data_IF_986684327175
#
_entry.id   IF_986684327175
#
_cell.length_a   1.000
_cell.length_b   1.000
_cell.length_c   1.000
_cell.angle_alpha   90.00
_cell.angle_beta   90.00
_cell.angle_gamma   90.00
#
_symmetry.space_group_name_H-M   'P 1'
#
loop_
_entity.id
_entity.type
_entity.pdbx_description
1 polymer ?
#
# COMPACT_ATOMS: atom_id res chain seq x y z
N UNK A 1 -4.00 -24.12 -15.24
CA UNK A 1 -4.03 -24.41 -13.68
C UNK A 1 -4.60 -23.00 -12.84
N UNK A 2 -5.06 -21.85 -13.76
CA UNK A 2 -5.80 -20.73 -13.56
C UNK A 2 -5.55 -19.77 -12.79
N UNK A 3 -3.80 -19.76 -12.34
CA UNK A 3 -3.18 -18.66 -11.80
C UNK A 3 -3.24 -16.94 -13.01
N UNK A 4 -3.97 -16.25 -12.73
CA UNK A 4 -4.31 -15.06 -13.67
C UNK A 4 -4.16 -13.96 -13.08
N UNK A 5 -3.54 -13.95 -11.51
CA UNK A 5 -3.69 -12.72 -10.70
C UNK A 5 -1.70 -13.04 -10.29
N UNK A 6 -1.15 -11.14 -10.66
CA UNK A 6 0.12 -11.02 -10.06
C UNK A 6 -0.02 -9.80 -8.87
N UNK A 7 0.55 -10.15 -7.79
CA UNK A 7 0.27 -9.05 -7.20
C UNK A 7 1.71 -8.62 -6.26
N UNK A 8 1.88 -7.21 -6.31
CA UNK A 8 2.97 -6.83 -5.32
C UNK A 8 2.76 -6.49 -3.82
N UNK A 9 3.49 -6.76 -2.81
CA UNK A 9 3.37 -6.96 -1.52
C UNK A 9 4.39 -5.40 -1.02
N UNK A 10 4.76 -5.35 0.22
CA UNK A 10 5.09 -4.35 0.92
C UNK A 10 6.63 -4.38 -0.36
N UNK A 11 6.65 -2.99 -0.15
CA UNK A 11 8.62 -2.34 -0.22
C UNK A 11 8.18 -1.60 -1.82
N UNK A 12 6.97 -1.11 -2.29
CA UNK A 12 6.65 -0.27 -3.09
C UNK A 12 6.91 1.18 -2.92
N UNK A 13 6.18 1.61 -1.60
CA UNK A 13 6.21 2.68 -1.35
C UNK A 13 7.68 3.44 -1.21
N UNK A 14 7.79 4.50 -1.60
CA UNK A 14 8.91 5.39 -1.00
C UNK A 14 8.34 6.01 0.76
N UNK A 15 8.92 5.27 1.29
CA UNK A 15 9.24 5.72 2.99
C UNK A 15 9.64 7.40 2.89
N UNK A 16 8.98 8.23 3.29
CA UNK A 16 9.67 9.67 3.07
C UNK A 16 10.72 9.63 3.99
N UNK A 17 11.20 8.29 4.31
CA UNK A 17 12.99 8.73 5.33
C UNK A 17 12.92 6.89 5.22
N UNK A 18 14.06 6.40 4.82
CA UNK A 18 14.84 4.97 4.08
C UNK A 18 14.13 3.14 4.89
N UNK A 19 13.40 2.65 4.60
CA UNK A 19 13.12 1.83 5.09
C UNK A 19 14.19 0.55 5.64
N UNK A 20 13.91 -0.62 6.41
CA UNK A 20 15.03 -1.03 7.28
C UNK A 20 15.66 -1.88 6.69
N UNK A 21 15.88 -2.30 5.45
CA UNK A 21 16.62 -3.01 4.32
C UNK A 21 17.25 -2.36 3.49
N UNK A 22 16.93 -1.45 3.21
CA UNK A 22 17.90 -1.04 2.01
C UNK A 22 18.21 0.53 2.33
N UNK A 23 19.39 0.85 3.53
CA UNK A 23 19.42 1.97 3.62
C UNK A 23 20.37 2.67 2.78
N UNK A 24 19.73 3.60 1.58
CA UNK A 24 20.25 4.17 0.78
C UNK A 24 21.43 5.65 1.04
N UNK A 25 22.43 5.53 1.38
CA UNK A 25 23.30 6.33 1.64
C UNK A 25 23.29 8.13 1.27
N UNK A 26 22.02 8.26 -0.41
CA UNK A 26 21.89 9.48 -0.76
C UNK A 26 20.86 9.87 -0.05
N UNK A 27 19.88 9.11 0.26
CA UNK A 27 18.72 9.17 0.98
C UNK A 27 19.49 10.06 2.84
N UNK A 28 18.73 10.76 2.93
CA UNK A 28 18.16 11.37 4.15
C UNK A 28 18.81 9.82 5.41
N UNK A 29 19.37 10.24 6.32
CA UNK A 29 19.54 8.84 7.80
C UNK A 29 18.38 9.56 8.14
N UNK A 30 17.79 8.80 9.32
CA UNK A 30 16.71 9.81 9.89
C UNK A 30 17.08 10.32 11.25
N UNK A 31 17.27 11.14 11.14
CA UNK A 31 17.54 12.21 12.06
C UNK A 31 16.02 12.74 12.13
N UNK A 32 15.51 12.82 13.24
CA UNK A 32 14.38 14.33 13.27
C UNK A 32 13.28 14.06 12.40
N UNK A 33 12.82 13.10 11.34
CA UNK A 33 11.47 13.29 10.52
C UNK A 33 10.54 12.62 11.21
N UNK A 34 10.66 11.87 12.23
CA UNK A 34 9.87 11.40 13.47
C UNK A 34 9.34 12.81 14.11
N UNK A 35 8.44 13.40 13.61
CA UNK A 35 7.75 14.80 14.82
C UNK A 35 7.05 13.64 15.93
N UNK A 36 7.28 13.42 17.01
CA UNK A 36 6.60 12.43 17.99
C UNK A 36 6.15 11.07 18.00
N UNK A 37 7.10 10.75 16.91
CA UNK A 37 7.22 9.37 16.63
C UNK A 37 6.02 8.82 15.20
N UNK A 38 5.78 9.78 14.42
CA UNK A 38 5.08 9.40 13.28
C UNK A 38 5.82 9.11 11.46
N UNK A 39 6.01 8.21 11.16
CA UNK A 39 6.48 8.28 9.36
C UNK A 39 5.48 7.89 8.92
N UNK A 40 5.67 8.50 7.48
CA UNK A 40 4.81 7.59 6.42
C UNK A 40 5.01 8.18 5.08
N UNK A 41 4.51 7.38 4.53
CA UNK A 41 4.72 6.89 2.89
C UNK A 41 3.59 8.01 1.51
N UNK A 42 2.82 8.70 2.26
CA UNK A 42 1.98 9.63 2.03
C UNK A 42 2.70 11.36 1.80
N UNK A 43 2.73 11.89 0.69
CA UNK A 43 3.41 13.47 0.56
C UNK A 43 2.24 14.05 1.51
N UNK A 44 2.42 15.67 0.93
CA UNK A 44 0.98 16.81 1.84
C UNK A 44 0.13 16.67 1.56
N UNK A 45 -0.33 16.01 -0.12
CA UNK A 45 -1.39 16.01 0.07
C UNK A 45 -2.40 14.47 0.64
N UNK A 46 -2.03 13.76 1.15
CA UNK A 46 -2.32 12.00 1.18
C UNK A 46 -2.02 11.49 0.16
N UNK A 47 -1.17 11.43 -0.94
CA UNK A 47 -1.15 10.63 -2.05
C UNK A 47 0.37 10.22 -1.67
N UNK A 48 0.24 8.44 -2.13
CA UNK A 48 1.02 7.72 -1.73
C UNK A 48 2.52 8.11 -2.75
N UNK A 49 3.31 8.22 -2.08
CA UNK A 49 4.81 8.50 -2.59
C UNK A 49 5.44 6.63 -3.40
N UNK A 50 6.17 6.94 -4.25
CA UNK A 50 6.59 5.39 -5.16
C UNK A 50 7.75 5.54 -5.23
N UNK A 51 8.73 4.70 -4.52
CA UNK A 51 10.31 3.92 -4.99
C UNK A 51 10.27 4.42 -6.51
N UNK A 52 10.70 5.16 -7.17
CA UNK A 52 11.30 5.13 -8.38
C UNK A 52 12.15 4.77 -9.21
N UNK A 53 13.31 4.30 -8.16
CA UNK A 53 14.52 3.93 -8.27
C UNK A 53 14.27 2.02 -8.43
N UNK A 54 12.99 1.42 -8.02
CA UNK A 54 12.18 -0.18 -8.31
C UNK A 54 11.31 0.28 -9.44
N UNK A 55 10.37 1.43 -8.85
CA UNK A 55 9.17 1.50 -9.28
C UNK A 55 8.64 2.60 -10.56
N UNK A 56 9.38 3.43 -11.67
CA UNK A 56 10.32 4.13 -12.39
C UNK A 56 8.49 4.54 -12.89
N UNK A 57 7.61 3.56 -13.08
CA UNK A 57 6.08 3.78 -13.92
C UNK A 57 5.76 2.35 -13.39
N UNK A 58 5.06 2.71 -12.44
CA UNK A 58 3.91 1.94 -11.90
C UNK A 58 2.78 1.66 -12.38
N UNK A 59 2.41 2.27 -13.87
CA UNK A 59 1.11 2.56 -14.42
C UNK A 59 1.40 1.71 -15.38
N UNK A 60 3.04 1.58 -16.08
CA UNK A 60 2.87 0.82 -17.33
C UNK A 60 3.39 -0.79 -16.52
N UNK A 61 3.94 -0.97 -15.23
CA UNK A 61 3.61 -1.92 -15.26
C UNK A 61 2.47 -2.92 -14.79
N UNK A 62 1.29 -2.17 -14.48
CA UNK A 62 -0.21 -2.46 -14.40
C UNK A 62 -0.79 -2.75 -16.07
N UNK A 63 -0.53 -1.91 -16.49
CA UNK A 63 -0.85 -1.95 -17.86
C UNK A 63 0.05 -3.48 -18.64
N UNK A 64 1.52 -3.51 -18.11
CA UNK A 64 1.62 -4.26 -18.66
C UNK A 64 0.95 -5.99 -18.75
N UNK A 65 0.71 -5.67 -17.10
CA UNK A 65 0.29 -6.84 -16.20
C UNK A 65 -1.24 -7.43 -16.89
N UNK A 66 -1.72 -6.29 -17.33
CA UNK A 66 -3.22 -6.78 -18.21
C UNK A 66 -2.88 -6.93 -19.95
N UNK A 67 -1.94 -6.40 -20.34
CA UNK A 67 -2.06 -6.62 -21.91
C UNK A 67 -1.34 -8.24 -21.64
N UNK A 68 -1.21 -8.73 -20.73
CA UNK A 68 -0.78 -10.58 -20.69
C UNK A 68 -1.81 -11.37 -20.13
N UNK A 69 -2.86 -10.76 -20.00
CA UNK A 69 -4.70 -11.72 -19.72
C UNK A 69 -4.48 -11.63 -17.69
N UNK A 70 -3.49 -11.24 -17.22
CA UNK A 70 -3.43 -11.02 -15.63
C UNK A 70 -4.31 -9.88 -15.06
N UNK A 71 -5.07 -10.35 -13.96
CA UNK A 71 -4.81 -9.08 -12.95
C UNK A 71 -4.37 -9.01 -11.90
N UNK A 72 -3.56 -6.94 -11.70
CA UNK A 72 -2.64 -6.65 -10.87
C UNK A 72 -3.41 -6.19 -9.84
N UNK A 73 -2.49 -6.64 -8.51
CA UNK A 73 -2.93 -6.18 -7.24
C UNK A 73 -1.78 -5.46 -6.72
N UNK A 74 -1.71 -4.67 -5.98
CA UNK A 74 -1.50 -3.54 -4.84
C UNK A 74 -1.23 -4.13 -3.18
N UNK A 75 -0.66 -3.20 -2.89
CA UNK A 75 -0.39 -3.47 -1.27
C UNK A 75 -0.30 -2.97 0.32
N UNK A 76 -1.15 -1.79 0.69
CA UNK A 76 -1.68 -1.16 1.62
C UNK A 76 -1.67 -1.35 2.69
N UNK A 77 -1.80 -0.03 3.90
CA UNK A 77 -1.43 -0.41 5.44
C UNK A 77 -0.57 -0.57 5.41
N UNK A 78 0.70 -0.81 4.97
CA UNK A 78 1.80 -1.68 5.06
C UNK A 78 2.88 -1.63 6.28
N UNK A 79 4.02 -2.53 6.26
CA UNK A 79 4.66 -2.31 7.73
C UNK A 79 5.87 -1.45 7.72
N UNK A 80 6.47 -1.77 6.51
CA UNK A 80 8.03 -1.21 6.10
C UNK A 80 8.35 0.46 6.76
N UNK A 81 7.19 1.37 6.08
CA UNK A 81 7.10 2.71 6.94
C UNK A 81 6.71 3.00 7.80
N UNK A 82 5.91 2.13 8.74
CA UNK A 82 6.11 2.22 10.42
C UNK A 82 4.93 3.36 10.44
N UNK A 83 3.68 3.91 9.91
CA UNK A 83 2.80 4.76 10.05
C UNK A 83 1.84 4.12 11.26
N UNK A 84 2.72 4.42 12.53
CA UNK A 84 2.22 3.94 13.71
C UNK A 84 1.27 4.97 14.42
N UNK A 85 0.82 4.98 15.80
CA UNK A 85 0.95 5.94 16.78
C UNK A 85 -0.35 7.09 16.60
N UNK A 86 -1.01 7.23 15.66
CA UNK A 86 -2.28 7.86 15.54
C UNK A 86 -2.25 9.02 14.20
N UNK A 87 -0.88 8.44 13.35
CA UNK A 87 -0.74 8.66 12.11
C UNK A 87 -2.22 9.36 11.68
N UNK A 88 -2.24 10.16 10.79
CA UNK A 88 -3.52 10.77 9.60
C UNK A 88 -4.01 9.44 8.57
N UNK A 89 -4.97 9.11 8.58
CA UNK A 89 -5.52 7.61 7.73
C UNK A 89 -6.02 8.39 6.68
N UNK A 90 -5.02 7.67 5.03
CA UNK A 90 -5.44 8.51 4.03
C UNK A 90 -6.47 7.17 3.16
N UNK A 91 -6.98 6.71 3.34
CA UNK A 91 -8.43 5.91 3.02
C UNK A 91 -8.54 6.16 1.63
N UNK A 92 -9.25 7.63 1.12
CA UNK A 92 -10.01 8.18 0.14
C UNK A 92 -8.59 8.86 -0.86
N UNK A 93 -7.55 8.86 -0.60
CA UNK A 93 -6.18 8.87 -1.17
C UNK A 93 -5.89 7.88 -1.96
N UNK A 94 -5.40 6.52 -1.03
CA UNK A 94 -4.78 5.36 -1.57
C UNK A 94 -6.07 4.38 -2.15
N UNK A 95 -6.91 5.04 -1.98
CA UNK A 95 -8.49 3.89 -2.74
C UNK A 95 -8.50 4.55 -4.21
N UNK A 96 -8.11 5.93 -4.26
CA UNK A 96 -7.86 7.24 -5.54
C UNK A 96 -6.35 6.43 -6.56
N UNK A 97 -5.51 6.14 -5.43
CA UNK A 97 -4.45 5.97 -6.41
C UNK A 97 -4.11 5.08 -6.44
N UNK A 98 -4.98 3.54 -6.45
CA UNK A 98 -4.94 2.01 -6.94
C UNK A 98 -5.84 2.49 -8.20
N UNK A 99 -6.86 3.11 -7.75
CA UNK A 99 -7.44 2.55 -8.79
C UNK A 99 -7.45 3.32 -10.05
N UNK A 100 -6.84 4.79 -9.97
CA UNK A 100 -6.41 5.87 -10.72
C UNK A 100 -5.35 4.98 -11.55
N UNK A 101 -4.36 4.17 -11.01
CA UNK A 101 -3.55 3.50 -11.74
C UNK A 101 -3.84 1.78 -12.53
N UNK A 102 -5.25 1.47 -11.79
CA UNK A 102 -5.63 0.19 -12.76
C UNK A 102 -5.51 -0.54 -11.88
N UNK A 103 -4.88 -1.00 -10.48
CA UNK A 103 -5.12 -1.97 -9.96
C UNK A 103 -6.35 -2.63 -9.93
N UNK A 104 -6.53 -4.21 -9.99
CA UNK A 104 -7.89 -5.23 -9.64
C UNK A 104 -7.63 -5.45 -8.21
N UNK A 105 -6.94 -5.68 -7.29
CA UNK A 105 -7.20 -5.33 -5.78
C UNK A 105 -6.20 -5.46 -5.32
N UNK A 106 -6.07 -5.32 -3.77
CA UNK A 106 -5.55 -5.24 -2.62
C UNK A 106 -5.62 -5.80 -1.65
N UNK A 107 -3.94 -6.35 -1.26
CA UNK A 107 -4.10 -7.03 0.14
C UNK A 107 -3.74 -5.57 1.38
N UNK A 108 -4.52 -5.83 2.16
CA UNK A 108 -4.27 -4.72 3.21
C UNK A 108 -4.14 -5.28 4.62
N UNK A 109 -2.62 -4.68 5.16
CA UNK A 109 -2.40 -5.17 6.61
C UNK A 109 -2.63 -4.25 7.33
N UNK A 110 -2.25 -4.75 8.83
CA UNK A 110 -2.83 -4.31 10.45
C UNK A 110 -1.55 -3.42 10.64
N UNK A 111 -0.51 -3.02 10.10
CA UNK A 111 0.44 -1.81 10.52
C UNK A 111 0.53 -0.99 10.84
N UNK A 112 -0.22 -0.07 9.72
CA UNK A 112 -0.28 1.36 9.72
C UNK A 112 -1.92 1.76 10.34
N UNK A 113 -2.40 2.71 10.54
CA UNK A 113 -3.08 3.15 11.24
C UNK A 113 -4.60 3.41 10.26
N UNK A 114 -4.55 2.84 9.60
CA UNK A 114 -5.78 2.42 8.78
C UNK A 114 -6.58 1.43 8.62
N UNK A 115 -7.02 0.79 10.01
CA UNK A 115 -7.24 -0.69 9.91
C UNK A 115 -8.54 -1.10 10.10
N UNK A 116 -9.67 0.07 9.90
CA UNK A 116 -10.80 -0.25 9.49
C UNK A 116 -11.18 -0.78 7.98
N UNK A 117 -11.60 -1.91 7.81
CA UNK A 117 -11.35 -2.58 6.44
C UNK A 117 -12.96 -2.46 5.80
N UNK A 118 -13.62 -2.23 6.88
CA UNK A 118 -15.39 -1.92 5.89
C UNK A 118 -15.23 -0.96 5.76
N UNK A 119 -14.52 0.43 5.92
CA UNK A 119 -13.91 1.40 5.40
C UNK A 119 -13.50 1.52 3.99
N UNK A 120 -12.10 0.49 3.80
CA UNK A 120 -11.58 0.37 3.10
C UNK A 120 -12.77 -0.42 1.98
N UNK A 121 -13.75 -1.09 2.10
CA UNK A 121 -14.55 -2.22 1.57
C UNK A 121 -15.62 -0.78 0.87
N UNK A 122 -15.66 -0.23 1.33
CA UNK A 122 -17.25 0.84 1.17
C UNK A 122 -16.73 1.73 -0.07
N UNK A 123 -15.62 2.43 0.20
CA UNK A 123 -14.82 3.27 -0.81
C UNK A 123 -14.08 2.41 -2.19
N UNK A 124 -13.82 1.05 -1.66
CA UNK A 124 -13.76 0.79 -3.33
C UNK A 124 -15.02 0.40 -4.04
N UNK A 125 -15.90 -0.39 -3.00
CA UNK A 125 -17.38 -0.47 -3.46
C UNK A 125 -17.36 0.69 -4.32
N UNK A 126 -17.67 2.65 -4.02
CA UNK A 126 -17.94 3.65 -4.34
C UNK A 126 -17.26 3.84 -5.87
N UNK A 127 -16.02 3.36 -6.22
CA UNK A 127 -14.91 3.57 -7.15
C UNK A 127 -16.32 2.86 -8.66
N UNK A 128 -17.53 1.65 -8.21
CA UNK A 128 -17.84 1.17 -9.19
C UNK A 128 -16.83 0.16 -10.40
N UNK A 129 -15.68 0.05 -9.98
CA UNK A 129 -14.89 -1.28 -9.92
C UNK A 129 -14.62 -2.03 -9.32
N UNK A 130 -14.72 -3.78 -9.50
CA UNK A 130 -14.51 -4.66 -8.96
C UNK A 130 -13.04 -4.75 -8.13
N UNK A 131 -13.04 -4.76 -6.77
CA UNK A 131 -11.57 -4.84 -6.75
C UNK A 131 -11.82 -5.62 -5.52
N UNK A 132 -10.92 -6.94 -5.89
CA UNK A 132 -10.15 -7.99 -4.64
C UNK A 132 -9.98 -7.48 -3.29
N UNK A 133 -10.49 -7.69 -2.42
CA UNK A 133 -9.80 -7.78 -1.08
C UNK A 133 -9.30 -8.36 -0.37
N UNK A 134 -8.08 -8.59 -0.37
CA UNK A 134 -7.49 -9.89 1.21
C UNK A 134 -6.97 -8.60 1.91
N UNK A 135 -7.81 -8.89 3.16
CA UNK A 135 -7.56 -8.83 4.54
C UNK A 135 -6.56 -9.42 5.49
N UNK A 136 -5.47 -8.91 5.82
CA UNK A 136 -4.52 -8.77 6.44
C UNK A 136 -4.42 -8.86 7.71
N UNK A 137 -5.19 -9.11 8.37
CA UNK A 137 -5.83 -8.79 10.12
C UNK A 137 -4.69 -8.89 11.18
N UNK A 138 -4.00 -9.80 10.45
CA UNK A 138 -2.47 -10.50 11.66
C UNK A 138 -4.22 -11.78 12.97
N UNK A 139 -5.33 -11.08 12.41
CA UNK A 139 -6.17 -12.04 13.24
C UNK A 139 -5.61 -13.87 13.20
N UNK A 140 -4.85 -14.66 14.22
CA UNK A 140 -5.06 -15.80 14.40
C UNK A 140 -5.68 -16.54 14.62
N UNK A 141 -6.05 -17.52 13.67
CA UNK A 141 -7.21 -18.91 13.61
C UNK A 141 -7.29 -18.97 15.15
N UNK A 142 -8.68 -18.40 15.72
CA UNK A 142 -9.18 -19.12 17.07
C UNK A 142 -9.20 -20.48 16.96
N UNK A 143 -7.82 -20.99 17.17
CA UNK A 143 -7.81 -22.41 17.28
C UNK A 143 -8.47 -23.09 18.84
N UNK A 144 -9.26 -22.34 19.51
CA UNK A 144 -9.86 -22.90 20.87
C UNK A 144 -11.75 -22.97 20.24
N UNK A 145 -12.17 -22.95 19.33
CA UNK A 145 -13.13 -23.38 18.57
C UNK A 145 -13.15 -24.72 18.43
#
# INVERSE_FOLDING_TARGET
LGFNCVRMDDGWQQCNCSTRQDVDPSLPKCPDLCFGGLCTFHDRAGVPVIRRDRFPDMKSLVDYGHSLGLKVGTYLNNCICMEAGGSATHYEEDVRWMTGLGFDGVKIDSCSSAKNVSRWAGLFNATGKPIRIENCHNGWPDFKT
#
